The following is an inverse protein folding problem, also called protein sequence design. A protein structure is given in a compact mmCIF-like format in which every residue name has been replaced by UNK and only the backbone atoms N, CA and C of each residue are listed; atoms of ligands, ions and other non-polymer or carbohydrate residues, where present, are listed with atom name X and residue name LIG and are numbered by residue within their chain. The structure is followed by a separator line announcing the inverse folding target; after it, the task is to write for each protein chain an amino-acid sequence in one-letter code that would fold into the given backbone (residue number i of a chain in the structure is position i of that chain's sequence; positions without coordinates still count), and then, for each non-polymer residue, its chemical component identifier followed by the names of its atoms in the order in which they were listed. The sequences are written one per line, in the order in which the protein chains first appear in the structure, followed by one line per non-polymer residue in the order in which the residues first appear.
data_IF_750432394751
#
_entry.id   IF_750432394751
#
_cell.length_a   1.000
_cell.length_b   1.000
_cell.length_c   1.000
_cell.angle_alpha   90.00
_cell.angle_beta   90.00
_cell.angle_gamma   90.00
#
_symmetry.space_group_name_H-M   'P 1'
#
loop_
_entity.id
_entity.type
_entity.pdbx_description
1 polymer ?
#
# COMPACT_ATOMS: atom_id res chain seq x y z
N UNK A 1 -5.40 17.03 -3.51
CA UNK A 1 -6.88 16.59 -2.07
C UNK A 1 -6.96 16.54 -0.92
N UNK A 2 -7.67 17.55 0.24
CA UNK A 2 -7.42 16.82 1.43
C UNK A 2 -8.04 16.09 2.23
N UNK A 3 -7.73 14.99 2.68
CA UNK A 3 -8.12 14.07 3.35
C UNK A 3 -7.12 14.34 4.40
N UNK A 4 -7.40 13.81 5.64
CA UNK A 4 -6.77 14.33 6.71
C UNK A 4 -5.71 13.57 7.01
N UNK A 5 -5.53 12.22 6.50
CA UNK A 5 -4.53 11.25 6.91
C UNK A 5 -5.01 10.14 5.11
N UNK A 6 -4.10 9.76 4.43
CA UNK A 6 -3.76 8.40 3.03
C UNK A 6 -3.21 7.53 3.84
N UNK A 7 -3.55 6.48 3.84
CA UNK A 7 -3.03 5.24 4.30
C UNK A 7 -3.02 4.08 3.58
N UNK A 8 -2.28 3.17 3.19
CA UNK A 8 -1.64 2.75 2.71
C UNK A 8 -2.29 1.04 2.84
N UNK A 9 -3.14 0.48 1.82
CA UNK A 9 -3.60 -0.59 1.64
C UNK A 9 -3.01 -1.63 0.60
N UNK A 10 -3.03 -3.13 1.02
CA UNK A 10 -2.74 -4.15 0.43
C UNK A 10 -4.17 -4.79 0.13
N UNK A 11 -4.38 -5.25 -0.99
CA UNK A 11 -5.57 -6.65 -1.60
C UNK A 11 -4.83 -7.82 -1.77
N UNK A 12 -5.23 -8.37 -0.45
CA UNK A 12 -4.65 -10.39 -0.61
C UNK A 12 -5.64 -11.00 -0.98
N UNK A 13 -5.80 -11.48 -1.78
CA UNK A 13 -7.06 -12.40 -2.06
C UNK A 13 -8.20 -11.93 -2.31
N UNK A 14 -8.46 -11.17 -2.16
CA UNK A 14 -9.92 -10.08 -2.72
C UNK A 14 -9.89 -9.23 -1.20
N UNK A 15 -9.31 -9.54 -0.59
CA UNK A 15 -9.38 -9.14 1.26
C UNK A 15 -8.66 -7.78 1.44
N UNK A 16 -8.93 -6.68 1.76
CA UNK A 16 -8.18 -5.51 1.90
C UNK A 16 -7.43 -5.31 3.49
N UNK A 17 -6.33 -5.15 3.72
CA UNK A 17 -5.63 -4.76 4.77
C UNK A 17 -5.09 -3.54 4.47
N UNK A 18 -4.80 -2.76 5.86
CA UNK A 18 -4.04 -1.45 6.14
C UNK A 18 -2.66 -2.30 6.48
N UNK A 19 -1.85 -1.67 5.72
CA UNK A 19 -0.32 -1.80 6.05
C UNK A 19 0.37 -0.65 6.98
N UNK A 20 1.18 -1.43 7.83
CA UNK A 20 1.54 -1.11 9.23
C UNK A 20 3.60 -1.29 8.49
N UNK A 21 4.16 -0.48 8.45
CA UNK A 21 5.64 -0.68 8.31
C UNK A 21 6.03 0.50 7.41
N UNK A 22 5.61 1.08 6.46
CA UNK A 22 5.39 1.59 5.54
C UNK A 22 4.51 2.56 5.20
N UNK A 23 4.53 3.83 4.29
CA UNK A 23 3.16 4.93 3.65
C UNK A 23 3.10 4.36 2.42
N UNK A 24 2.15 5.24 1.80
CA UNK A 24 2.47 5.87 0.15
C UNK A 24 3.77 6.79 0.10
N UNK A 25 4.16 7.63 0.32
CA UNK A 25 5.34 8.26 0.21
C UNK A 25 6.77 7.49 -0.11
N UNK A 26 6.75 6.50 0.53
CA UNK A 26 7.95 5.62 0.50
C UNK A 26 8.14 4.54 -0.49
N UNK A 27 6.71 4.86 -1.48
CA UNK A 27 6.84 3.91 -2.84
C UNK A 27 6.56 4.50 -3.73
N UNK A 28 6.40 6.52 -3.92
CA UNK A 28 6.40 6.92 -4.76
C UNK A 28 5.95 8.21 -4.56
N UNK A 29 5.33 9.38 -5.55
CA UNK A 29 4.87 10.54 -5.24
C UNK A 29 3.18 9.77 -5.36
N UNK A 30 2.48 9.56 -4.06
CA UNK A 30 1.10 9.32 -4.36
C UNK A 30 -0.08 9.96 -4.42
N UNK A 31 0.22 11.30 -5.40
CA UNK A 31 -0.55 12.16 -6.26
C UNK A 31 -0.02 12.14 -7.74
N UNK A 32 0.89 11.19 -7.69
CA UNK A 32 1.38 11.07 -9.63
C UNK A 32 0.13 10.05 -9.95
N UNK A 33 0.10 10.17 -11.71
CA UNK A 33 -1.42 9.68 -12.08
C UNK A 33 -1.48 8.40 -12.00
N UNK A 34 0.14 7.80 -11.95
CA UNK A 34 0.65 5.96 -10.96
C UNK A 34 0.27 6.38 -9.76
N UNK A 35 0.50 7.09 -8.68
CA UNK A 35 0.19 7.29 -7.40
C UNK A 35 -0.90 6.58 -6.45
N UNK A 36 -0.71 6.19 -5.84
CA UNK A 36 -1.78 5.43 -5.09
C UNK A 36 -2.89 6.13 -5.01
N UNK A 37 -3.16 7.35 -4.73
CA UNK A 37 -4.44 7.88 -4.68
C UNK A 37 -5.51 7.78 -5.65
N UNK A 38 -4.39 7.85 -7.39
CA UNK A 38 -5.47 7.45 -8.24
C UNK A 38 -5.22 6.34 -8.89
N UNK A 39 -4.12 5.44 -8.38
CA UNK A 39 -4.60 3.65 -9.25
C UNK A 39 -4.13 2.84 -8.68
N UNK A 40 -4.79 2.03 -8.71
CA UNK A 40 -4.14 0.22 -7.73
C UNK A 40 -3.40 -0.12 -8.59
N UNK A 41 -1.99 -0.53 -7.57
CA UNK A 41 -0.52 -1.03 -8.70
C UNK A 41 -0.46 -2.82 -7.98
N UNK A 42 0.34 -3.34 -8.83
CA UNK A 42 0.31 -4.89 -8.45
C UNK A 42 1.62 -4.16 -7.35
N UNK A 43 1.82 -5.68 -6.35
CA UNK A 43 3.01 -5.66 -5.89
C UNK A 43 3.27 -6.75 -5.13
N UNK A 44 4.64 -7.39 -4.62
CA UNK A 44 4.80 -8.50 -4.35
C UNK A 44 4.94 -7.76 -2.49
N UNK A 45 4.61 -8.84 -1.38
CA UNK A 45 4.99 -8.72 -0.28
C UNK A 45 4.69 -9.26 0.59
N UNK A 46 5.36 -8.98 1.40
CA UNK A 46 6.00 -10.24 2.52
C UNK A 46 5.78 -9.53 4.05
N UNK A 47 5.48 -10.51 4.78
CA UNK A 47 4.40 -9.72 6.28
C UNK A 47 3.51 -10.91 7.01
N UNK A 48 2.84 -10.23 8.00
CA UNK A 48 2.19 -10.95 8.51
C UNK A 48 0.95 -10.22 9.14
N UNK A 49 -0.34 -10.58 8.79
CA UNK A 49 -2.06 -10.22 9.13
C UNK A 49 -1.75 -10.37 10.81
N UNK A 50 -1.47 -9.18 11.47
CA UNK A 50 -1.83 -9.03 12.68
C UNK A 50 -2.97 -8.46 12.77
N UNK A 51 -3.63 -8.75 14.12
CA UNK A 51 -5.13 -7.77 14.49
C UNK A 51 -5.82 -7.29 13.37
N UNK A 52 -6.09 -7.74 11.95
CA UNK A 52 -6.50 -7.30 10.93
C UNK A 52 -5.35 -6.38 9.94
N UNK A 53 -4.50 -6.19 10.44
CA UNK A 53 -3.58 -5.06 10.00
C UNK A 53 -2.43 -6.31 8.84
N UNK A 54 -1.91 -5.69 8.00
CA UNK A 54 -1.09 -6.65 7.15
C UNK A 54 0.58 -5.59 7.93
N UNK A 55 1.40 -6.00 8.52
CA UNK A 55 2.62 -5.94 9.01
C UNK A 55 3.46 -6.31 7.86
N UNK A 56 3.89 -5.14 7.27
CA UNK A 56 4.98 -5.50 5.64
C UNK A 56 6.78 -5.65 6.61
N UNK A 57 6.97 -6.35 5.82
CA UNK A 57 8.69 -6.73 6.02
C UNK A 57 8.95 -6.60 4.90
N UNK A 58 8.98 -6.57 3.89
CA UNK A 58 9.01 -6.15 2.00
C UNK A 58 7.87 -6.31 1.40
N UNK A 59 7.99 -4.74 0.80
CA UNK A 59 7.19 -4.31 -0.39
C UNK A 59 7.81 -4.00 -1.71
N UNK A 60 7.51 -4.75 -2.90
CA UNK A 60 8.09 -4.30 -4.05
C UNK A 60 7.26 -3.98 -4.79
N UNK A 61 6.95 -2.77 -5.59
CA UNK A 61 6.36 -2.50 -6.73
C UNK A 61 6.46 -3.32 -8.13
N UNK A 62 5.54 -4.21 -8.42
CA UNK A 62 6.02 -4.52 -9.84
C UNK A 62 5.79 -3.42 -10.94
N UNK A 63 7.15 -2.92 -11.51
CA UNK A 63 7.10 -2.29 -12.94
C UNK A 63 6.92 -2.91 -13.56
N UNK A 64 6.01 -2.33 -14.79
CA UNK A 64 6.58 -2.47 -15.99
C UNK A 64 7.43 -1.86 -16.93
#
# INVERSE_FOLDING_TARGET
MEGDSCDLAVRIDGVGYFVDGTGLDDHGDAHAADGFCNAIRQAKVVGEVIDGRFVVESFELVQN
#
